data_IF_782217323034
#
_entry.id   IF_782217323034
#
_cell.length_a   1.000
_cell.length_b   1.000
_cell.length_c   1.000
_cell.angle_alpha   90.00
_cell.angle_beta   90.00
_cell.angle_gamma   90.00
#
_symmetry.space_group_name_H-M   'P 1'
#
loop_
_entity.id
_entity.type
_entity.pdbx_description
1 polymer ?
#
# COMPACT_ATOMS: atom_id res chain seq x y z
N UNK A 1 -77.98 -30.80 -1.17
CA UNK A 1 -76.73 -31.01 -1.61
C UNK A 1 -75.49 -29.76 -1.78
N UNK A 2 -76.31 -28.63 -1.42
CA UNK A 2 -75.46 -27.07 -1.78
C UNK A 2 -74.67 -27.30 -0.58
N UNK A 3 -74.28 -27.80 0.39
CA UNK A 3 -73.42 -27.36 1.62
C UNK A 3 -72.15 -27.35 1.36
N UNK A 4 -71.51 -28.39 0.90
CA UNK A 4 -70.08 -28.81 0.38
C UNK A 4 -69.56 -28.27 -0.37
N UNK A 5 -70.00 -27.79 -0.80
CA UNK A 5 -69.18 -26.42 -2.17
C UNK A 5 -68.70 -25.17 -1.50
N UNK A 6 -69.50 -24.74 -0.90
CA UNK A 6 -69.11 -23.35 0.44
C UNK A 6 -67.90 -23.58 1.06
N UNK A 7 -67.23 -24.86 1.99
CA UNK A 7 -66.61 -24.67 2.60
C UNK A 7 -64.93 -25.19 2.02
N UNK A 8 -65.69 -25.81 1.16
CA UNK A 8 -64.42 -25.76 -0.11
C UNK A 8 -63.87 -24.83 -0.55
N UNK A 9 -64.84 -23.75 -1.10
CA UNK A 9 -64.00 -22.83 -1.74
C UNK A 9 -63.41 -21.72 -0.46
N UNK A 10 -64.02 -21.69 0.61
CA UNK A 10 -63.48 -20.81 2.15
C UNK A 10 -61.79 -21.94 2.07
N UNK A 11 -61.71 -22.77 2.08
CA UNK A 11 -60.87 -23.30 2.60
C UNK A 11 -59.41 -23.39 1.33
N UNK A 12 -60.00 -23.12 0.13
CA UNK A 12 -58.64 -23.33 -1.10
C UNK A 12 -58.00 -21.29 -0.75
N UNK A 13 -59.35 -20.97 -0.90
CA UNK A 13 -58.57 -19.21 -0.29
C UNK A 13 -58.16 -19.11 1.08
N UNK A 14 -58.25 -19.63 1.61
CA UNK A 14 -57.68 -19.86 3.21
C UNK A 14 -56.40 -20.01 3.33
N UNK A 15 -56.19 -21.51 2.27
CA UNK A 15 -55.01 -22.15 2.03
C UNK A 15 -54.17 -21.45 1.14
N UNK A 16 -54.25 -20.49 0.32
CA UNK A 16 -53.55 -20.07 -0.77
C UNK A 16 -52.84 -18.38 0.03
N UNK A 17 -53.91 -17.99 1.04
CA UNK A 17 -53.56 -16.50 1.58
C UNK A 17 -52.13 -16.97 2.55
N UNK A 18 -52.66 -18.66 2.93
CA UNK A 18 -51.24 -18.96 3.99
C UNK A 18 -49.45 -18.89 2.79
N UNK A 19 -50.36 -19.10 1.55
CA UNK A 19 -48.98 -19.73 0.94
C UNK A 19 -48.63 -18.95 0.63
N UNK A 20 -48.83 -17.44 0.24
CA UNK A 20 -48.99 -15.88 0.11
C UNK A 20 -47.71 -15.17 0.98
N UNK A 21 -48.00 -15.94 1.83
CA UNK A 21 -47.61 -15.05 3.17
C UNK A 21 -46.37 -15.85 3.37
N UNK A 22 -45.67 -17.21 3.38
CA UNK A 22 -45.03 -17.80 3.32
C UNK A 22 -43.78 -17.21 2.32
N UNK A 23 -44.42 -17.21 1.23
CA UNK A 23 -43.67 -16.76 0.32
C UNK A 23 -43.19 -15.41 0.43
N UNK A 24 -43.59 -14.42 0.36
CA UNK A 24 -43.35 -13.30 1.21
C UNK A 24 -41.92 -13.52 2.49
N UNK A 25 -42.28 -14.39 3.48
CA UNK A 25 -40.65 -14.24 3.75
C UNK A 25 -39.74 -15.02 3.33
N UNK A 26 -39.92 -15.82 2.87
CA UNK A 26 -38.63 -16.51 1.91
C UNK A 26 -37.68 -15.34 0.89
N UNK A 27 -38.66 -14.86 0.29
CA UNK A 27 -38.31 -13.96 -0.78
C UNK A 27 -37.30 -12.86 0.13
N UNK A 28 -37.67 -12.17 1.22
CA UNK A 28 -36.65 -11.73 1.94
C UNK A 28 -35.77 -12.09 2.50
N UNK A 29 -35.62 -13.60 3.22
CA UNK A 29 -34.45 -13.95 3.20
C UNK A 29 -33.90 -14.28 1.90
N UNK A 30 -34.14 -14.88 0.81
CA UNK A 30 -33.15 -14.64 0.09
C UNK A 30 -32.66 -13.41 -0.86
N UNK A 31 -33.34 -12.22 -0.56
CA UNK A 31 -32.75 -11.26 -0.76
C UNK A 31 -31.47 -10.36 0.02
N UNK A 32 -31.72 -11.24 1.38
CA UNK A 32 -30.86 -10.73 2.13
C UNK A 32 -29.52 -11.79 2.21
N UNK A 33 -29.45 -12.90 1.73
CA UNK A 33 -28.72 -13.45 1.18
C UNK A 33 -27.62 -13.33 0.20
N UNK A 34 -28.82 -12.82 -0.98
CA UNK A 34 -28.01 -12.17 -1.95
C UNK A 34 -27.09 -10.63 -2.11
N UNK A 35 -27.96 -9.99 -1.09
CA UNK A 35 -27.35 -8.61 -0.45
C UNK A 35 -25.96 -8.92 0.35
N UNK A 36 -25.75 -10.06 1.28
CA UNK A 36 -24.85 -10.18 2.06
C UNK A 36 -24.02 -10.50 0.78
N UNK A 37 -23.71 -11.61 0.13
CA UNK A 37 -22.61 -12.38 -0.96
C UNK A 37 -22.31 -11.31 -1.64
N UNK A 38 -23.20 -10.36 -2.36
CA UNK A 38 -23.01 -9.03 -2.94
C UNK A 38 -21.69 -8.27 -2.23
N UNK A 39 -22.65 -8.04 -1.33
CA UNK A 39 -21.56 -7.14 -0.23
C UNK A 39 -20.23 -7.84 0.06
N UNK A 40 -20.32 -9.19 0.48
CA UNK A 40 -18.62 -9.73 0.56
C UNK A 40 -17.95 -9.79 -0.67
N UNK A 41 -18.12 -9.99 -1.68
CA UNK A 41 -17.36 -9.89 -3.27
C UNK A 41 -17.00 -8.35 -3.36
N UNK A 42 -18.09 -7.53 -3.29
CA UNK A 42 -17.43 -6.32 -3.38
C UNK A 42 -16.97 -5.46 -2.10
N UNK A 43 -16.68 -5.86 -1.41
CA UNK A 43 -15.72 -5.88 -0.53
C UNK A 43 -14.36 -6.46 -0.62
N UNK A 44 -14.46 -7.70 -0.91
CA UNK A 44 -13.48 -8.46 -1.58
C UNK A 44 -12.81 -7.78 -2.81
N UNK A 45 -13.42 -7.39 -3.84
CA UNK A 45 -12.93 -6.38 -4.94
C UNK A 45 -12.06 -5.35 -4.69
N UNK A 46 -12.66 -4.51 -3.26
CA UNK A 46 -11.99 -2.70 -3.27
C UNK A 46 -10.90 -3.38 -2.28
N UNK A 47 -10.97 -4.74 -1.71
CA UNK A 47 -9.53 -4.80 -0.67
C UNK A 47 -8.23 -5.67 -1.54
N UNK A 48 -8.62 -6.01 -2.58
CA UNK A 48 -7.95 -6.35 -3.44
C UNK A 48 -7.12 -5.52 -4.28
N UNK A 49 -8.05 -4.64 -4.79
CA UNK A 49 -7.78 -3.44 -5.83
C UNK A 49 -6.55 -2.36 -5.02
N UNK A 50 -7.48 -2.23 -3.44
CA UNK A 50 -6.00 -1.67 -2.75
C UNK A 50 -5.05 -2.24 -2.61
N UNK A 51 -4.74 -3.74 -2.35
CA UNK A 51 -3.45 -4.30 -2.09
C UNK A 51 -2.82 -4.21 -3.44
N UNK A 52 -3.01 -3.87 -4.35
CA UNK A 52 -2.70 -3.90 -5.75
C UNK A 52 -2.16 -2.67 -5.96
N UNK A 53 -2.67 -1.84 -5.64
CA UNK A 53 -2.89 0.01 -6.16
C UNK A 53 -1.19 0.02 -4.96
N UNK A 54 -1.61 -0.23 -3.32
CA UNK A 54 -0.61 0.65 -2.75
C UNK A 54 0.45 -0.99 -2.89
N UNK A 55 0.52 -1.71 -3.14
CA UNK A 55 1.17 -2.76 -3.43
C UNK A 55 2.66 -2.35 -4.17
N UNK A 56 2.11 -2.22 -5.61
CA UNK A 56 3.03 -1.59 -7.08
C UNK A 56 3.78 -0.78 -6.44
N UNK A 57 3.82 -0.24 -4.86
CA UNK A 57 5.37 0.75 -4.54
C UNK A 57 6.37 0.01 -4.34
N UNK A 58 6.02 -1.08 -3.62
CA UNK A 58 6.63 -2.05 -2.84
C UNK A 58 7.83 -2.93 -3.77
N UNK A 59 7.69 -3.00 -4.55
CA UNK A 59 8.08 -3.92 -5.87
C UNK A 59 9.68 -2.84 -6.52
N UNK A 60 8.85 -1.14 -6.73
CA UNK A 60 9.76 -0.30 -7.21
C UNK A 60 11.02 -0.08 -6.39
N UNK A 61 12.00 -0.50 -5.64
CA UNK A 61 13.10 0.31 -5.78
C UNK A 61 13.39 0.95 -6.48
N UNK A 62 13.67 2.83 -6.05
CA UNK A 62 14.17 3.68 -6.77
C UNK A 62 16.15 3.47 -6.12
N UNK A 63 16.72 2.81 -6.40
CA UNK A 63 18.27 3.61 -6.41
C UNK A 63 19.04 4.42 -7.13
N UNK A 64 19.28 4.92 -6.30
CA UNK A 64 20.76 6.58 -6.66
C UNK A 64 22.29 6.06 -7.03
N UNK A 65 22.74 5.59 -8.37
CA UNK A 65 23.88 5.28 -7.87
C UNK A 65 24.46 6.65 -8.30
N UNK A 66 25.66 6.57 -6.57
CA UNK A 66 26.44 7.54 -6.04
C UNK A 66 27.40 7.47 -6.33
N UNK A 67 28.37 8.25 -7.29
CA UNK A 67 30.11 8.25 -6.64
C UNK A 67 30.50 8.67 -6.17
N UNK A 68 31.24 8.64 -4.73
CA UNK A 68 32.24 9.01 -3.60
C UNK A 68 33.03 8.84 -3.45
N UNK A 69 33.95 10.33 -3.70
CA UNK A 69 35.30 10.01 -3.61
C UNK A 69 35.32 9.73 -1.92
N UNK A 70 36.55 8.74 -1.33
CA UNK A 70 37.10 8.09 -0.34
C UNK A 70 37.93 8.99 0.29
N UNK A 71 38.24 10.40 0.39
CA UNK A 71 39.01 11.06 0.85
C UNK A 71 39.41 10.65 2.30
N UNK A 72 41.02 10.19 2.56
CA UNK A 72 41.33 9.78 3.36
C UNK A 72 41.20 10.77 4.67
N UNK A 73 41.64 11.82 4.55
CA UNK A 73 41.43 12.68 5.30
C UNK A 73 39.97 13.18 6.24
N UNK A 74 38.76 12.92 5.39
CA UNK A 74 37.61 13.38 6.24
C UNK A 74 37.05 11.44 6.43
N UNK A 75 37.54 10.61 6.49
CA UNK A 75 37.48 9.24 7.37
C UNK A 75 38.19 9.11 8.16
N UNK A 76 39.38 9.96 8.61
CA UNK A 76 40.32 9.43 9.27
C UNK A 76 39.38 10.64 10.74
N UNK A 77 38.73 11.86 9.95
CA UNK A 77 37.86 12.73 10.79
C UNK A 77 36.55 11.92 11.39
N UNK A 78 36.01 10.83 10.95
CA UNK A 78 34.74 10.36 11.11
C UNK A 78 33.91 11.08 10.38
N UNK A 79 34.09 11.58 9.42
CA UNK A 79 33.13 12.39 8.76
C UNK A 79 32.62 12.13 7.82
N UNK A 80 32.60 11.19 7.83
CA UNK A 80 31.18 10.63 6.31
C UNK A 80 30.41 11.13 6.09
N UNK A 81 29.44 12.14 6.78
CA UNK A 81 28.72 12.71 6.62
C UNK A 81 29.19 13.90 5.39
N UNK A 82 30.28 14.71 5.91
CA UNK A 82 31.25 16.08 5.17
C UNK A 82 31.15 15.65 3.56
N UNK A 83 31.51 14.41 3.69
CA UNK A 83 32.26 13.39 2.32
C UNK A 83 30.83 13.30 1.18
N UNK A 84 30.02 12.77 1.99
CA UNK A 84 28.53 12.50 1.53
C UNK A 84 28.07 14.13 1.06
N UNK A 85 28.15 15.07 1.33
CA UNK A 85 27.83 16.58 1.19
C UNK A 85 28.67 17.18 0.47
N UNK A 86 29.28 16.74 0.07
CA UNK A 86 31.05 17.49 -0.73
C UNK A 86 30.53 16.73 -2.62
N UNK A 87 30.15 15.30 -2.27
CA UNK A 87 29.98 14.52 -3.50
C UNK A 87 28.71 15.16 -3.83
N UNK A 88 27.37 15.38 -3.56
CA UNK A 88 26.60 15.75 -3.77
C UNK A 88 26.66 16.84 -4.07
N UNK A 89 27.27 17.99 -3.93
CA UNK A 89 27.52 19.31 -4.10
C UNK A 89 28.57 19.30 -5.40
N UNK A 90 29.33 18.59 -6.13
CA UNK A 90 29.84 18.36 -6.73
C UNK A 90 29.21 17.73 -7.61
N UNK A 91 28.26 16.80 -7.28
CA UNK A 91 26.90 16.12 -8.45
C UNK A 91 26.07 17.43 -9.13
N UNK A 92 25.90 18.34 -8.24
CA UNK A 92 24.69 19.28 -8.07
C UNK A 92 25.54 20.87 -8.08
N UNK A 93 25.92 21.24 -8.90
CA UNK A 93 26.50 22.67 -8.51
C UNK A 93 25.36 23.66 -8.62
N UNK A 94 24.40 23.55 -9.36
CA UNK A 94 23.48 24.45 -9.57
C UNK A 94 22.06 24.16 -8.40
N UNK A 95 22.47 23.41 -7.46
CA UNK A 95 21.52 23.27 -6.69
C UNK A 95 21.95 23.61 -4.97
N UNK A 96 23.30 24.00 -4.76
CA UNK A 96 23.93 24.35 -4.10
C UNK A 96 23.81 25.75 -3.68
N UNK A 97 23.11 26.81 -4.24
CA UNK A 97 23.21 28.27 -3.62
C UNK A 97 22.01 28.59 -2.40
N UNK A 98 21.13 28.19 -2.42
CA UNK A 98 20.08 28.09 -1.21
C UNK A 98 20.56 27.13 0.30
N UNK A 99 20.52 27.45 1.37
CA UNK A 99 20.17 27.03 2.60
C UNK A 99 19.03 25.58 2.33
N UNK A 100 17.52 25.83 1.78
CA UNK A 100 16.86 25.03 1.55
C UNK A 100 17.28 23.91 0.28
N UNK A 101 18.03 24.53 -0.89
CA UNK A 101 18.33 23.47 -1.83
C UNK A 101 19.55 22.48 -0.83
N UNK A 102 20.39 22.95 -0.29
CA UNK A 102 20.97 22.03 0.48
C UNK A 102 20.78 20.83 1.23
N UNK A 103 19.28 21.71 2.15
CA UNK A 103 18.82 20.85 2.71
C UNK A 103 17.47 19.58 1.97
N UNK A 104 17.40 19.86 1.05
CA UNK A 104 16.85 19.01 -0.06
C UNK A 104 17.51 18.01 -0.78
N UNK A 105 18.61 18.47 -0.95
CA UNK A 105 19.97 17.88 -1.72
C UNK A 105 20.29 16.28 -0.50
N UNK A 106 20.14 16.92 0.51
CA UNK A 106 20.46 15.81 1.75
C UNK A 106 19.33 15.07 2.10
N UNK A 107 18.35 15.30 1.88
CA UNK A 107 17.09 14.53 1.78
C UNK A 107 17.44 12.95 0.55
N UNK A 108 17.88 13.75 -0.43
CA UNK A 108 17.58 12.38 -1.60
C UNK A 108 18.70 11.77 -1.45
N UNK A 109 19.66 11.10 -0.65
CA UNK A 109 20.53 10.36 0.22
C UNK A 109 20.01 9.90 1.64
N UNK A 110 19.25 8.38 1.99
CA UNK A 110 19.09 8.24 2.66
C UNK A 110 20.35 8.35 4.08
N UNK A 111 19.32 8.71 5.20
CA UNK A 111 20.04 8.77 6.84
C UNK A 111 21.35 7.60 6.81
N UNK A 112 20.39 6.38 6.37
CA UNK A 112 21.89 5.20 6.87
C UNK A 112 22.87 5.06 5.67
N UNK A 113 23.16 5.95 4.90
CA UNK A 113 23.79 6.14 3.99
C UNK A 113 25.43 6.05 4.33
N UNK A 114 25.46 6.65 5.62
CA UNK A 114 26.90 7.20 6.46
C UNK A 114 27.24 5.73 7.20
N UNK A 115 26.15 4.73 7.57
CA UNK A 115 26.57 3.50 7.90
C UNK A 115 27.02 2.89 6.67
N UNK A 116 26.35 2.64 5.83
CA UNK A 116 26.88 1.85 4.88
C UNK A 116 28.21 2.48 4.28
N UNK A 117 28.57 3.21 4.18
CA UNK A 117 29.90 3.51 3.99
C UNK A 117 31.14 3.54 5.01
N UNK A 118 30.36 3.13 6.29
CA UNK A 118 31.48 2.80 7.41
C UNK A 118 31.94 1.30 7.29
N UNK A 119 30.65 0.63 6.70
CA UNK A 119 30.96 -0.91 6.73
C UNK A 119 30.91 -0.74 5.11
N UNK A 120 31.13 -0.41 4.29
CA UNK A 120 32.24 -0.94 2.98
C UNK A 120 33.99 0.33 3.37
N UNK A 121 33.89 0.47 4.13
CA UNK A 121 35.24 0.88 4.63
C UNK A 121 36.09 0.22 5.68
N UNK A 122 35.04 -0.25 6.83
CA UNK A 122 35.33 -1.50 7.26
C UNK A 122 35.72 -2.71 7.23
N UNK A 123 35.21 -3.09 5.18
CA UNK A 123 34.95 -4.32 4.89
C UNK A 123 36.14 -3.92 4.19
N UNK A 124 36.54 -2.97 3.10
CA UNK A 124 37.55 -3.03 2.30
C UNK A 124 38.47 -1.93 3.14
N UNK A 125 39.91 -1.67 3.71
CA UNK A 125 39.93 -0.63 3.60
C UNK A 125 41.28 -0.25 3.04
N UNK A 126 41.43 -1.02 1.49
CA UNK A 126 42.15 -0.49 0.69
C UNK A 126 41.42 1.02 -0.54
N UNK A 127 40.27 0.81 -0.25
CA UNK A 127 39.35 1.92 -1.10
C UNK A 127 39.51 3.56 -0.58
N UNK A 128 40.09 3.45 1.00
CA UNK A 128 41.14 4.73 1.23
C UNK A 128 41.56 5.89 0.20
N UNK A 129 41.18 6.75 0.10
CA UNK A 129 42.21 7.67 -1.27
C UNK A 129 41.51 7.44 -2.55
N UNK A 130 40.54 6.43 -2.98
CA UNK A 130 40.33 6.95 -4.49
C UNK A 130 38.72 7.29 -4.25
#
# INVERSE_FOLDING_TARGET
>A
MSSYAATTISSQAAANRLLLRRKRAERRFQLYGILAISAALGFLVVFLASIVSRGYMGFVQTEVRLTVDFDQELIEAGSYRKMLRTSLSELFPNAGSSRAERRTLARLVSAGTVFVLRETVEADPAIIGT
#
